data_IF_540818149737
#
_entry.id   IF_540818149737
#
_cell.length_a   1.000
_cell.length_b   1.000
_cell.length_c   1.000
_cell.angle_alpha   90.00
_cell.angle_beta   90.00
_cell.angle_gamma   90.00
#
_symmetry.space_group_name_H-M   'P 1'
#
loop_
_entity.id
_entity.type
_entity.pdbx_description
1 polymer ?
#
# COMPACT_ATOMS: atom_id res chain seq x y z
N UNK A 1 -11.60 2.97 -12.56
CA UNK A 1 -11.06 4.46 -13.24
C UNK A 1 -9.49 4.94 -13.24
N UNK A 2 -9.17 5.23 -12.30
CA UNK A 2 -7.59 5.32 -12.17
C UNK A 2 -6.75 4.88 -13.79
N UNK A 3 -6.60 3.57 -13.86
CA UNK A 3 -6.31 3.31 -14.85
C UNK A 3 -6.72 3.16 -16.06
N UNK A 4 -7.50 3.50 -16.48
CA UNK A 4 -8.14 3.80 -17.67
C UNK A 4 -8.20 5.08 -17.60
N UNK A 5 -7.92 6.27 -16.98
CA UNK A 5 -7.73 8.08 -16.98
C UNK A 5 -5.87 7.78 -17.61
N UNK A 6 -5.40 7.18 -16.61
CA UNK A 6 -4.27 7.56 -17.24
C UNK A 6 -3.41 6.77 -18.44
N UNK A 7 -4.10 5.61 -18.78
CA UNK A 7 -3.79 4.90 -20.21
C UNK A 7 -4.28 5.99 -21.52
N UNK A 8 -5.53 6.52 -21.19
CA UNK A 8 -6.02 7.48 -22.58
C UNK A 8 -5.86 8.74 -22.11
N UNK A 9 -5.47 9.67 -21.42
CA UNK A 9 -5.19 10.83 -21.17
C UNK A 9 -3.52 10.88 -21.36
N UNK A 10 -2.94 10.03 -20.78
CA UNK A 10 -1.50 10.31 -20.20
C UNK A 10 -0.65 9.22 -21.37
N UNK A 11 -0.91 8.12 -21.67
CA UNK A 11 -0.70 6.96 -22.57
C UNK A 11 0.25 7.12 -23.63
N UNK A 12 -0.72 8.11 -24.55
CA UNK A 12 -0.18 8.99 -25.90
C UNK A 12 1.13 9.92 -25.64
N UNK A 13 0.70 10.58 -24.53
CA UNK A 13 1.94 11.56 -24.72
C UNK A 13 3.20 11.56 -24.02
N UNK A 14 3.12 10.75 -22.96
CA UNK A 14 4.42 9.74 -22.02
C UNK A 14 5.11 8.68 -23.50
N UNK A 15 6.44 9.36 -24.21
CA UNK A 15 7.22 8.16 -24.65
C UNK A 15 8.10 7.70 -23.29
N UNK A 16 7.76 6.46 -23.30
CA UNK A 16 8.76 5.84 -22.01
C UNK A 16 9.65 5.05 -22.62
N UNK A 17 10.18 5.23 -23.90
CA UNK A 17 11.32 4.32 -24.82
C UNK A 17 10.87 2.36 -23.73
N UNK A 18 9.92 2.19 -23.56
CA UNK A 18 9.98 0.50 -23.34
C UNK A 18 8.70 -0.18 -24.50
N UNK A 19 9.08 -1.39 -23.92
CA UNK A 19 8.09 -2.16 -24.84
C UNK A 19 6.81 -2.02 -23.74
N UNK A 20 5.65 -1.80 -24.78
CA UNK A 20 4.53 -1.64 -24.14
C UNK A 20 3.93 -0.52 -23.16
N UNK A 21 4.94 0.69 -23.27
CA UNK A 21 4.50 2.07 -23.35
C UNK A 21 4.07 2.12 -21.70
N UNK A 22 3.93 4.15 -21.58
CA UNK A 22 3.44 4.27 -20.29
C UNK A 22 2.85 3.02 -19.18
N UNK A 23 1.94 2.79 -19.75
CA UNK A 23 0.88 1.16 -18.87
C UNK A 23 1.87 0.66 -18.10
N UNK A 24 2.84 -0.06 -18.40
CA UNK A 24 3.73 -1.02 -17.87
C UNK A 24 4.50 -0.16 -16.88
N UNK A 25 4.74 0.88 -17.04
CA UNK A 25 5.31 1.37 -15.93
C UNK A 25 4.52 1.97 -14.66
N UNK A 26 3.07 2.41 -14.91
CA UNK A 26 2.18 3.16 -14.38
C UNK A 26 1.53 2.03 -13.87
N UNK A 27 1.06 0.19 -13.94
CA UNK A 27 0.61 -0.21 -13.72
C UNK A 27 1.34 -0.39 -11.91
N UNK A 28 2.34 -0.93 -11.96
CA UNK A 28 2.74 -1.43 -10.07
C UNK A 28 2.22 0.16 -9.06
N UNK A 29 2.45 0.82 -9.95
CA UNK A 29 2.39 2.64 -9.07
C UNK A 29 0.60 2.44 -8.83
N UNK A 30 0.34 2.07 -9.39
CA UNK A 30 -1.60 2.16 -9.31
C UNK A 30 -1.72 1.13 -8.11
N UNK A 31 -0.62 -0.03 -8.63
CA UNK A 31 -1.50 -1.04 -7.53
C UNK A 31 -0.84 -0.89 -6.27
N UNK A 32 0.22 -0.75 -6.22
CA UNK A 32 0.57 -0.08 -4.88
C UNK A 32 -0.08 0.93 -3.79
N UNK A 33 -0.46 2.23 -4.95
CA UNK A 33 -1.35 3.39 -4.42
C UNK A 33 -2.71 2.79 -4.02
N UNK A 34 -3.15 1.81 -4.53
CA UNK A 34 -4.76 0.80 -4.74
C UNK A 34 -4.52 0.42 -3.13
N UNK A 35 -3.91 -0.49 -2.71
CA UNK A 35 -3.02 -1.29 -1.52
C UNK A 35 -2.42 -0.22 -0.52
N UNK A 36 -1.93 0.73 -0.97
CA UNK A 36 -1.39 1.94 0.33
C UNK A 36 -3.46 2.54 1.04
N UNK A 37 -4.02 2.98 -0.25
CA UNK A 37 -5.39 3.36 0.77
C UNK A 37 -6.10 2.12 1.08
N UNK A 38 -6.10 1.00 1.55
CA UNK A 38 -6.86 0.47 1.93
C UNK A 38 -6.69 0.42 3.55
N UNK A 39 -5.51 1.04 3.97
CA UNK A 39 -5.36 1.66 5.43
C UNK A 39 -6.52 2.36 5.76
N UNK A 40 -7.17 3.48 4.74
CA UNK A 40 -7.72 4.38 5.33
C UNK A 40 -8.96 3.42 5.50
N UNK A 41 -9.73 2.36 4.59
CA UNK A 41 -10.77 1.63 4.67
C UNK A 41 -10.52 0.72 6.16
N UNK A 42 -9.41 -0.05 6.16
CA UNK A 42 -9.35 -0.60 7.63
C UNK A 42 -9.54 0.20 8.85
N UNK A 43 -8.81 1.28 8.94
CA UNK A 43 -9.07 2.28 9.85
C UNK A 43 -10.38 2.97 10.35
N UNK A 44 -10.80 3.23 9.38
CA UNK A 44 -12.45 3.70 9.41
C UNK A 44 -13.35 2.63 9.25
N UNK A 45 -13.45 1.18 8.92
CA UNK A 45 -14.10 0.28 9.30
C UNK A 45 -14.13 -0.36 10.74
N UNK A 46 -13.06 -0.19 11.56
CA UNK A 46 -12.76 -0.30 12.79
C UNK A 46 -13.26 0.49 13.76
N UNK A 47 -12.99 1.72 13.48
CA UNK A 47 -13.84 3.11 14.11
C UNK A 47 -15.86 2.97 13.90
N UNK A 48 -16.20 2.45 12.67
CA UNK A 48 -17.37 2.41 12.57
C UNK A 48 -17.77 0.44 13.55
N UNK A 49 -17.71 -0.15 13.73
CA UNK A 49 -17.46 -1.67 14.60
C UNK A 49 -17.12 -0.96 15.98
N UNK A 50 -16.37 -0.39 15.93
CA UNK A 50 -16.40 0.41 17.66
C UNK A 50 -17.54 0.91 17.82
N UNK A 51 -18.06 2.00 17.45
CA UNK A 51 -19.61 2.72 17.45
C UNK A 51 -20.31 1.55 17.56
N UNK A 52 -20.83 1.00 16.38
CA UNK A 52 -21.76 0.02 17.00
C UNK A 52 -21.84 -0.71 17.88
N UNK A 53 -20.65 -0.72 19.02
CA UNK A 53 -20.81 -1.38 20.01
C UNK A 53 -20.24 -3.09 19.41
N UNK A 54 -19.92 -3.20 18.55
CA UNK A 54 -19.37 -4.77 17.90
C UNK A 54 -18.39 -5.02 19.13
N UNK A 55 -17.77 -4.38 18.87
CA UNK A 55 -16.56 -5.40 20.14
C UNK A 55 -17.04 -5.51 21.80
N UNK A 56 -17.56 -4.50 22.32
CA UNK A 56 -18.45 -4.93 23.65
C UNK A 56 -19.22 -5.93 23.46
N UNK A 57 -20.10 -6.25 22.44
CA UNK A 57 -20.30 -7.99 22.47
C UNK A 57 -19.51 -8.63 22.35
N UNK A 58 -18.60 -8.94 21.76
CA UNK A 58 -17.10 -9.92 21.21
C UNK A 58 -16.23 -10.11 23.05
N UNK A 59 -16.22 -8.69 23.44
CA UNK A 59 -16.21 -8.74 24.96
C UNK A 59 -16.72 -9.60 26.00
N UNK A 60 -18.05 -9.89 26.30
CA UNK A 60 -19.01 -10.91 26.61
C UNK A 60 -18.61 -12.46 25.89
N UNK A 61 -17.73 -12.51 25.50
CA UNK A 61 -17.76 -14.51 25.03
C UNK A 61 -16.44 -14.74 25.86
N UNK A 62 -16.22 -15.74 25.75
CA UNK A 62 -14.86 -16.51 26.20
C UNK A 62 -13.96 -16.59 24.85
N UNK A 63 -13.55 -15.44 24.40
CA UNK A 63 -12.45 -15.49 23.21
C UNK A 63 -11.34 -14.57 23.99
N UNK A 64 -9.87 -14.52 23.41
CA UNK A 64 -9.22 -13.60 23.64
C UNK A 64 -9.08 -12.80 23.11
N UNK A 65 -9.01 -11.15 23.99
CA UNK A 65 -8.80 -9.43 22.79
C UNK A 65 -8.27 -9.76 22.23
N UNK A 66 -7.07 -10.77 21.90
CA UNK A 66 -6.07 -10.33 20.30
C UNK A 66 -6.65 -11.13 19.38
N UNK A 67 -7.46 -11.67 19.52
CA UNK A 67 -8.52 -12.72 18.72
C UNK A 67 -9.31 -11.81 17.64
N UNK A 68 -9.98 -11.09 18.44
CA UNK A 68 -10.89 -10.04 17.54
C UNK A 68 -9.82 -9.37 16.83
N UNK A 69 -9.00 -8.58 17.41
CA UNK A 69 -7.73 -7.98 16.35
C UNK A 69 -7.04 -8.51 15.38
N UNK A 70 -6.95 -9.65 15.77
CA UNK A 70 -6.38 -10.76 14.37
C UNK A 70 -7.32 -11.14 13.34
N UNK A 71 -8.63 -11.39 14.04
CA UNK A 71 -9.52 -11.87 12.84
C UNK A 71 -10.21 -10.99 11.99
N UNK A 72 -10.37 -9.66 12.64
CA UNK A 72 -10.51 -8.08 11.71
C UNK A 72 -9.16 -8.35 10.45
N UNK A 73 -7.88 -8.26 11.01
CA UNK A 73 -6.68 -8.01 10.06
C UNK A 73 -6.78 -9.21 9.05
N UNK A 74 -7.45 -10.64 9.43
CA UNK A 74 -7.83 -11.43 8.17
C UNK A 74 -8.42 -10.90 7.21
N UNK A 75 -9.77 -10.52 7.87
CA UNK A 75 -10.85 -10.58 6.87
C UNK A 75 -10.34 -9.22 6.12
N UNK A 76 -9.48 -8.22 6.73
CA UNK A 76 -8.88 -7.12 5.88
C UNK A 76 -7.77 -7.53 4.82
N UNK A 77 -6.89 -8.80 4.44
CA UNK A 77 -6.28 -9.38 4.44
C UNK A 77 -6.95 -10.18 2.93
N UNK A 78 -8.30 -10.90 3.47
CA UNK A 78 -9.28 -10.96 2.58
C UNK A 78 -9.81 -10.31 1.21
N UNK A 79 -9.96 -8.87 1.59
CA UNK A 79 -10.80 -8.00 1.19
C UNK A 79 -9.41 -7.21 0.30
N UNK A 80 -7.68 -7.35 1.13
CA UNK A 80 -6.71 -7.04 -0.17
C UNK A 80 -6.48 -8.29 -1.10
N UNK A 81 -6.25 -9.32 -0.89
CA UNK A 81 -6.11 -10.57 -2.09
C UNK A 81 -7.50 -9.98 -2.91
N UNK A 82 -8.64 -9.54 -3.06
CA UNK A 82 -9.82 -9.54 -3.99
C UNK A 82 -9.37 -8.28 -4.64
N UNK A 83 -9.13 -7.11 -3.72
CA UNK A 83 -8.69 -5.86 -4.57
C UNK A 83 -7.21 -6.29 -5.54
N UNK A 84 -6.08 -6.83 -5.29
CA UNK A 84 -5.23 -7.25 -5.75
C UNK A 84 -5.28 -8.14 -7.12
N UNK A 85 -6.27 -9.14 -7.02
CA UNK A 85 -6.94 -9.88 -8.30
C UNK A 85 -7.98 -8.64 -8.98
N UNK A 86 -8.53 -8.24 -9.03
CA UNK A 86 -8.89 -7.10 -9.40
C UNK A 86 -8.42 -6.13 -10.34
N UNK A 87 -7.15 -5.67 -9.54
CA UNK A 87 -6.11 -5.06 -9.79
C UNK A 87 -5.27 -5.91 -11.29
N UNK A 88 -5.04 -6.79 -11.09
CA UNK A 88 -4.47 -7.79 -11.78
C UNK A 88 -5.18 -7.87 -13.14
N UNK A 89 -6.65 -8.45 -12.85
CA UNK A 89 -7.49 -8.65 -13.79
C UNK A 89 -7.21 -7.07 -14.91
N UNK A 90 -7.77 -6.44 -14.29
CA UNK A 90 -7.41 -5.04 -14.91
C UNK A 90 -6.54 -3.98 -15.59
N UNK A 91 -5.62 -4.87 -14.89
CA UNK A 91 -3.78 -4.72 -15.95
C UNK A 91 -4.30 -5.29 -17.34
N UNK A 92 -4.36 -6.28 -16.80
CA UNK A 92 -4.10 -7.46 -18.31
C UNK A 92 -5.22 -7.17 -19.49
N UNK A 93 -6.18 -6.83 -18.66
CA UNK A 93 -7.41 -6.08 -19.55
C UNK A 93 -6.96 -4.76 -20.65
N UNK A 94 -6.07 -4.09 -19.51
CA UNK A 94 -5.26 -3.04 -20.55
C UNK A 94 -4.81 -2.77 -21.15
N UNK A 95 -3.99 -4.20 -21.38
CA UNK A 95 -2.53 -4.64 -22.10
C UNK A 95 -1.10 -4.23 -21.29
N UNK A 96 -1.94 -4.33 -19.69
CA UNK A 96 -0.24 -4.81 -19.27
C UNK A 96 -0.05 -6.30 -18.97
N UNK A 97 1.61 -6.49 -19.64
CA UNK A 97 2.20 -7.46 -19.43
C UNK A 97 2.92 -7.26 -18.92
N UNK A 98 3.24 -8.16 -17.87
CA UNK A 98 4.87 -8.32 -16.91
C UNK A 98 5.65 -9.15 -18.06
N UNK A 99 6.97 -8.81 -18.15
CA UNK A 99 8.09 -9.32 -19.00
C UNK A 99 8.88 -10.33 -18.43
N UNK A 100 9.04 -10.26 -16.92
CA UNK A 100 9.02 -11.56 -16.06
C UNK A 100 8.60 -12.56 -16.33
N UNK A 101 9.14 -13.77 -15.69
CA UNK A 101 8.20 -15.09 -15.86
C UNK A 101 7.64 -15.10 -14.54
N UNK A 102 6.52 -16.06 -14.92
CA UNK A 102 5.15 -16.17 -13.57
C UNK A 102 5.88 -16.33 -12.35
N UNK A 103 6.85 -17.14 -11.94
CA UNK A 103 7.34 -17.17 -10.85
C UNK A 103 7.36 -15.71 -10.01
N UNK A 104 8.74 -14.87 -10.64
CA UNK A 104 8.86 -13.23 -10.03
C UNK A 104 7.07 -12.45 -10.21
N UNK A 105 6.73 -12.78 -10.77
CA UNK A 105 5.26 -11.94 -11.34
C UNK A 105 4.50 -12.74 -9.55
N UNK A 106 4.37 -13.55 -9.31
CA UNK A 106 3.67 -14.20 -7.72
C UNK A 106 4.65 -13.33 -6.56
N UNK A 107 5.70 -13.75 -6.58
CA UNK A 107 6.27 -12.81 -5.59
C UNK A 107 6.28 -11.26 -5.66
N UNK A 108 5.77 -10.85 -6.66
CA UNK A 108 5.21 -9.53 -6.96
C UNK A 108 3.94 -9.31 -6.19
N UNK A 109 3.42 -10.13 -6.10
CA UNK A 109 1.83 -10.47 -5.70
C UNK A 109 2.26 -10.62 -4.32
N UNK A 110 3.06 -11.52 -3.87
CA UNK A 110 2.77 -11.75 -2.32
C UNK A 110 3.47 -10.89 -1.73
N UNK A 111 4.58 -9.70 -2.16
CA UNK A 111 4.81 -8.44 -1.73
C UNK A 111 4.01 -7.37 -1.58
N UNK A 112 3.24 -7.21 -2.35
CA UNK A 112 2.24 -5.97 -2.32
C UNK A 112 1.16 -7.04 -1.27
N UNK A 113 0.55 -8.23 -1.40
CA UNK A 113 0.12 -8.30 -0.13
C UNK A 113 0.14 -8.17 1.53
N UNK A 114 1.48 -8.68 1.46
CA UNK A 114 2.60 -8.21 2.80
C UNK A 114 2.27 -6.87 3.24
N UNK A 115 2.95 -5.91 1.91
CA UNK A 115 2.44 -4.44 1.82
C UNK A 115 0.90 -4.05 2.64
N UNK A 116 0.25 -4.45 2.06
CA UNK A 116 -1.12 -4.46 2.44
C UNK A 116 -1.74 -4.77 4.13
N UNK A 117 -1.10 -6.39 4.42
CA UNK A 117 -1.03 -6.30 5.41
C UNK A 117 -0.49 -6.08 6.56
N UNK A 118 0.80 -5.21 6.20
CA UNK A 118 1.65 -4.06 7.13
C UNK A 118 0.76 -3.18 7.45
N UNK A 119 0.12 -2.50 6.25
CA UNK A 119 -0.58 -0.97 6.50
C UNK A 119 -2.08 -1.15 7.00
N UNK A 120 -2.39 -2.44 7.46
CA UNK A 120 -3.76 -2.72 8.03
C UNK A 120 -3.36 -2.84 9.21
N UNK A 121 -2.25 -3.15 9.75
CA UNK A 121 -1.56 -2.81 11.19
C UNK A 121 -1.50 -1.19 11.87
N UNK A 122 -1.12 -0.42 11.01
CA UNK A 122 -1.13 0.94 11.15
C UNK A 122 -2.76 1.29 11.24
N UNK A 123 -3.32 1.19 10.05
CA UNK A 123 -5.03 1.15 10.04
C UNK A 123 -5.94 0.92 11.54
N UNK A 124 -5.58 0.16 11.87
CA UNK A 124 -5.84 -0.68 13.31
C UNK A 124 -5.42 0.53 14.63
N UNK A 125 -4.28 0.48 14.20
CA UNK A 125 -4.25 1.45 15.45
C UNK A 125 -4.48 2.75 15.22
N UNK A 126 -5.22 3.43 14.26
CA UNK A 126 -5.26 4.62 13.91
C UNK A 126 -7.14 4.69 14.53
N UNK A 127 -7.80 3.36 13.73
CA UNK A 127 -9.03 3.05 13.92
C UNK A 127 -9.64 3.16 15.63
N UNK A 128 -8.31 2.73 16.19
CA UNK A 128 -8.32 2.68 17.96
C UNK A 128 -8.29 3.47 18.07
N UNK A 129 -7.91 4.74 17.89
CA UNK A 129 -7.08 6.11 18.28
C UNK A 129 -8.06 7.02 18.33
N UNK A 130 -9.32 7.06 17.37
CA UNK A 130 -10.06 7.82 16.74
C UNK A 130 -11.28 7.52 16.65
N UNK A 131 -12.45 7.72 17.70
CA UNK A 131 -13.56 7.66 18.11
C UNK A 131 -14.38 7.84 17.08
N UNK A 132 -14.26 8.62 15.45
CA UNK A 132 -15.03 8.66 14.72
C UNK A 132 -14.48 8.27 13.27
N UNK A 133 -15.33 7.35 12.76
CA UNK A 133 -14.65 6.79 11.76
C UNK A 133 -14.72 8.06 10.64
N UNK A 134 -15.37 9.19 10.16
CA UNK A 134 -14.74 10.11 9.23
C UNK A 134 -13.55 10.93 9.87
N UNK A 135 -13.48 11.43 10.96
CA UNK A 135 -12.34 11.67 11.24
C UNK A 135 -11.03 10.69 10.84
N UNK A 136 -11.01 9.30 10.85
CA UNK A 136 -10.52 8.42 10.67
C UNK A 136 -9.94 8.96 9.17
N UNK A 137 -10.79 8.50 8.65
CA UNK A 137 -11.07 8.12 6.90
C UNK A 137 -9.92 9.24 6.22
N UNK A 138 -10.62 10.80 6.86
CA UNK A 138 -10.04 12.05 6.48
C UNK A 138 -8.23 12.09 7.22
N UNK A 139 -8.02 11.75 7.90
CA UNK A 139 -6.58 11.38 8.57
C UNK A 139 -5.80 10.25 7.23
N UNK A 140 -6.71 9.00 7.28
CA UNK A 140 -6.01 8.75 6.56
C UNK A 140 -5.67 9.05 4.91
N UNK A 141 -6.36 9.46 4.64
CA UNK A 141 -6.37 10.31 3.12
C UNK A 141 -5.55 11.00 3.61
N UNK A 142 -5.55 12.29 3.63
CA UNK A 142 -4.21 13.48 4.38
C UNK A 142 -3.11 12.40 4.80
N UNK A 143 -2.78 11.14 5.12
CA UNK A 143 -1.50 10.98 5.05
C UNK A 143 -1.04 9.94 4.19
N UNK A 144 -1.96 9.48 3.05
CA UNK A 144 -1.50 8.65 1.87
C UNK A 144 -1.48 9.32 0.93
N UNK A 145 -2.29 10.36 0.80
CA UNK A 145 -2.24 11.30 -0.53
C UNK A 145 -0.88 11.80 -0.62
N UNK A 146 -0.38 12.48 0.29
CA UNK A 146 1.09 13.07 0.16
C UNK A 146 2.38 12.04 0.06
N UNK A 147 2.28 10.50 0.36
CA UNK A 147 2.86 9.75 0.55
C UNK A 147 2.93 8.98 -0.73
N UNK A 148 1.20 8.77 -1.24
CA UNK A 148 1.65 8.35 -2.74
C UNK A 148 2.07 9.13 -4.27
N UNK A 149 1.85 10.61 -3.90
CA UNK A 149 1.84 11.31 -5.04
C UNK A 149 3.32 11.99 -4.75
N UNK A 150 3.97 12.07 -3.41
CA UNK A 150 5.32 12.12 -3.17
C UNK A 150 6.39 10.86 -3.56
N UNK A 151 6.09 10.15 -4.31
CA UNK A 151 6.78 8.67 -4.63
C UNK A 151 6.51 8.70 -6.35
N UNK A 152 7.99 7.72 -6.36
CA UNK A 152 7.67 7.34 -7.98
C UNK A 152 6.74 6.45 -8.64
N UNK A 153 5.17 6.59 -8.00
CA UNK A 153 4.00 5.96 -8.41
C UNK A 153 4.17 6.33 -9.94
N UNK A 154 3.81 7.64 -10.15
CA UNK A 154 3.38 8.06 -11.49
C UNK A 154 4.24 8.99 -12.65
N UNK A 155 5.33 9.75 -11.23
CA UNK A 155 6.05 10.43 -12.27
C UNK A 155 7.63 10.60 -11.83
N UNK A 156 8.63 10.76 -13.10
CA UNK A 156 9.82 10.82 -12.58
C UNK A 156 10.10 11.45 -11.40
N UNK A 157 10.90 11.50 -9.98
CA UNK A 157 11.49 12.31 -9.14
C UNK A 157 12.22 12.87 -9.49
N UNK A 158 13.16 12.86 -10.95
CA UNK A 158 14.06 13.68 -11.22
C UNK A 158 14.26 14.81 -11.41
N UNK A 159 12.78 15.23 -11.52
CA UNK A 159 12.80 16.74 -12.01
C UNK A 159 12.10 17.48 -10.12
N UNK A 160 11.80 16.81 -9.38
CA UNK A 160 11.56 17.59 -8.00
C UNK A 160 13.03 18.19 -7.54
N UNK A 161 12.43 19.37 -6.68
CA UNK A 161 13.48 19.93 -5.79
C UNK A 161 14.07 18.85 -4.89
N UNK A 162 15.53 19.14 -4.62
CA UNK A 162 16.40 18.28 -3.87
C UNK A 162 15.68 17.65 -2.65
N UNK A 163 15.16 18.21 -2.00
CA UNK A 163 14.72 17.71 -0.53
C UNK A 163 13.06 17.10 -1.02
N UNK A 164 12.22 17.37 -2.14
CA UNK A 164 11.36 16.83 -2.38
C UNK A 164 11.78 15.31 -3.22
N UNK A 165 12.94 14.92 -3.45
CA UNK A 165 13.71 14.23 -4.55
C UNK A 165 13.95 13.30 -2.93
N UNK A 166 14.66 13.84 -2.42
CA UNK A 166 14.95 12.93 -0.84
C UNK A 166 13.98 12.06 -0.32
N UNK A 167 12.76 12.93 -0.07
CA UNK A 167 11.94 12.90 0.76
C UNK A 167 11.22 11.37 -0.01
N UNK A 168 11.19 11.82 -1.64
CA UNK A 168 10.41 10.34 -2.80
C UNK A 168 11.63 9.21 -2.73
N UNK A 169 12.74 9.52 -2.39
CA UNK A 169 13.41 8.30 -2.34
C UNK A 169 13.20 7.06 -0.92
N UNK A 170 13.35 7.73 0.04
CA UNK A 170 12.80 7.24 1.48
C UNK A 170 11.71 6.62 1.53
N UNK A 171 10.91 7.12 0.59
CA UNK A 171 9.46 6.94 0.70
C UNK A 171 9.02 5.14 0.46
N UNK A 172 8.54 4.36 1.64
CA UNK A 172 7.75 3.34 1.66
C UNK A 172 7.49 2.71 0.32
N UNK A 173 6.30 3.78 -0.15
CA UNK A 173 5.51 4.05 -1.39
C UNK A 173 6.74 3.43 -2.69
N UNK A 174 7.52 4.53 -2.83
CA UNK A 174 8.71 4.96 -3.63
C UNK A 174 9.25 3.34 -3.69
N UNK A 175 9.91 2.79 -3.37
CA UNK A 175 10.57 1.27 -2.80
C UNK A 175 9.60 0.22 -2.76
N UNK A 176 8.34 0.34 -2.68
CA UNK A 176 7.54 -1.05 -2.98
C UNK A 176 7.18 -1.09 -4.63
N UNK A 177 6.81 0.79 -5.14
CA UNK A 177 6.94 0.69 -6.64
C UNK A 177 7.94 0.03 -6.96
N UNK A 178 9.31 0.20 -6.70
CA UNK A 178 10.84 0.12 -7.86
C UNK A 178 10.58 -1.24 -7.38
N UNK A 179 10.76 -2.06 -6.06
CA UNK A 179 10.58 -3.36 -5.92
C UNK A 179 9.42 -3.96 -7.06
N UNK A 180 8.48 -3.68 -6.88
CA UNK A 180 7.09 -4.34 -8.16
C UNK A 180 7.93 -3.95 -9.60
N UNK A 181 8.51 -2.95 -9.81
CA UNK A 181 8.64 -3.31 -11.08
C UNK A 181 9.84 -3.97 -11.14
N UNK A 182 10.59 -3.80 -10.76
CA UNK A 182 12.14 -4.72 -10.99
C UNK A 182 11.18 -6.55 -10.56
N UNK A 183 10.24 -6.70 -10.30
CA UNK A 183 9.74 -8.15 -10.16
C UNK A 183 9.04 -8.36 -10.98
N UNK A 184 8.78 -7.26 -11.95
CA UNK A 184 7.59 -7.40 -13.20
C UNK A 184 8.20 -7.16 -14.15
N UNK A 185 9.47 -7.28 -14.15
CA UNK A 185 10.78 -6.93 -15.35
C UNK A 185 10.83 -5.97 -16.10
N UNK A 186 10.31 -4.68 -15.32
CA UNK A 186 10.90 -2.88 -15.62
C UNK A 186 11.23 -2.96 -15.02
N UNK A 187 12.31 -1.84 -16.02
CA UNK A 187 13.74 -0.78 -15.70
C UNK A 187 12.60 0.09 -14.65
N UNK A 188 13.43 0.53 -13.95
CA UNK A 188 12.62 1.41 -13.36
C UNK A 188 13.21 2.87 -13.18
N UNK A 189 12.78 3.33 -14.31
CA UNK A 189 12.95 4.70 -14.90
C UNK A 189 12.65 5.82 -14.28
N UNK A 190 11.62 5.35 -13.03
CA UNK A 190 11.08 7.01 -12.29
C UNK A 190 11.82 7.05 -11.19
N UNK A 191 12.39 6.05 -11.21
CA UNK A 191 13.25 5.78 -9.85
C UNK A 191 14.23 6.77 -9.69
N UNK A 192 14.58 7.11 -8.44
CA UNK A 192 15.70 8.73 -8.42
C UNK A 192 17.18 8.71 -8.26
N UNK A 193 17.85 9.12 -8.65
CA UNK A 193 19.32 9.74 -8.69
C UNK A 193 20.05 8.56 -8.37
N UNK A 194 20.62 7.45 -9.48
CA UNK A 194 21.49 6.35 -8.86
C UNK A 194 22.77 6.91 -7.81
N UNK A 195 22.19 6.26 -7.03
CA UNK A 195 23.65 6.76 -5.28
C UNK A 195 23.01 6.27 -3.94
N UNK A 196 21.09 6.14 -3.55
CA UNK A 196 20.87 6.07 -2.90
C UNK A 196 20.71 4.37 -2.82
N UNK A 197 21.05 4.23 -1.38
CA UNK A 197 20.52 3.03 -1.00
C UNK A 197 18.76 2.35 -1.28
N UNK A 198 18.24 2.81 -0.71
CA UNK A 198 16.93 2.41 -1.30
C UNK A 198 16.49 2.55 -2.74
N UNK A 199 17.19 3.13 -3.93
CA UNK A 199 16.96 3.23 -5.21
C UNK A 199 17.72 1.66 -5.76
N UNK A 200 18.76 1.39 -5.08
CA UNK A 200 19.60 0.91 -5.45
C UNK A 200 19.25 -0.70 -5.07
N UNK A 201 18.61 -0.86 -3.94
CA UNK A 201 17.64 -1.93 -3.00
C UNK A 201 16.63 -1.72 -2.86
N UNK A 202 15.83 -1.67 -3.66
CA UNK A 202 14.10 -1.00 -3.33
C UNK A 202 13.35 -2.61 -2.69
N UNK A 203 13.88 -4.15 -2.94
CA UNK A 203 13.16 -4.78 -2.56
C UNK A 203 13.69 -5.28 -0.98
N UNK A 204 14.50 -4.80 -0.75
CA UNK A 204 15.28 -5.30 0.70
C UNK A 204 14.84 -3.93 1.43
N UNK A 205 14.66 -2.92 1.00
CA UNK A 205 13.91 -1.62 1.79
C UNK A 205 13.04 -1.54 2.03
N UNK A 206 11.87 -1.91 0.91
CA UNK A 206 10.16 -2.79 0.88
C UNK A 206 10.00 -3.68 2.13
N UNK A 207 11.43 -5.08 2.35
CA UNK A 207 10.93 -5.69 3.07
C UNK A 207 11.49 -5.48 4.78
N UNK A 208 11.74 -4.19 5.09
CA UNK A 208 12.53 -3.55 6.41
C UNK A 208 11.58 -2.49 6.55
N UNK A 209 10.63 -1.44 5.85
CA UNK A 209 9.85 -0.74 6.15
C UNK A 209 8.67 -1.97 6.63
N UNK A 210 7.99 -3.23 5.63
CA UNK A 210 6.90 -3.83 6.04
C UNK A 210 7.46 -4.66 7.30
N UNK A 211 8.55 -5.01 7.81
CA UNK A 211 9.14 -5.57 8.77
C UNK A 211 9.14 -4.26 10.20
N UNK A 212 9.59 -3.06 10.01
CA UNK A 212 9.61 -2.04 11.50
C UNK A 212 8.10 -1.86 11.39
N UNK A 213 7.14 -1.67 10.18
CA UNK A 213 5.89 -1.50 10.37
C UNK A 213 5.15 -2.35 10.88
N UNK A 214 5.25 -3.27 11.15
CA UNK A 214 4.91 -4.84 11.87
C UNK A 214 5.41 -4.53 12.71
N UNK A 215 6.18 -4.84 13.47
CA UNK A 215 7.27 -4.72 14.66
C UNK A 215 6.79 -3.72 15.84
N UNK A 216 6.42 -2.48 15.24
CA UNK A 216 5.89 -1.37 15.89
C UNK A 216 4.35 -1.55 15.84
N UNK A 217 3.88 -1.50 14.81
CA UNK A 217 2.30 -1.66 14.99
C UNK A 217 1.70 -2.90 15.46
N UNK A 218 2.01 -3.82 15.12
CA UNK A 218 1.13 -5.16 16.24
C UNK A 218 0.81 -5.08 17.40
N UNK A 219 2.66 -4.80 18.50
CA UNK A 219 2.04 -4.79 19.64
C UNK A 219 1.70 -3.55 20.52
N UNK A 220 1.86 -2.14 19.38
CA UNK A 220 1.23 -1.06 19.43
C UNK A 220 -0.48 -1.42 19.54
N UNK A 221 -1.05 -1.65 18.65
CA UNK A 221 -3.05 -1.79 18.12
C UNK A 221 -3.27 -2.92 19.46
N UNK A 222 -2.50 -4.12 19.88
CA UNK A 222 -3.12 -5.43 20.76
C UNK A 222 -3.11 -4.63 22.27
N UNK A 223 -2.17 -3.59 22.61
CA UNK A 223 -1.74 -2.84 23.58
C UNK A 223 -2.91 -1.90 23.81
N UNK A 224 -2.99 -1.41 23.07
CA UNK A 224 -4.04 -0.09 22.61
C UNK A 224 -5.50 -0.35 22.67
N UNK A 225 -5.81 -2.10 22.49
CA UNK A 225 -7.03 -2.60 22.44
C UNK A 225 -7.34 -2.74 23.70
N UNK A 226 -6.31 -3.53 24.74
CA UNK A 226 -6.46 -3.65 25.96
C UNK A 226 -6.91 -2.69 26.49
N UNK A 227 -6.46 -1.79 26.44
CA UNK A 227 -6.08 -0.68 27.21
C UNK A 227 -7.58 0.56 27.05
N UNK A 228 -8.34 0.40 25.67
CA UNK A 228 -9.59 0.68 25.74
C UNK A 228 -10.67 0.28 26.55
N UNK A 229 -10.65 -0.84 26.90
CA UNK A 229 -11.17 -1.48 27.74
C UNK A 229 -10.83 -1.22 29.47
N UNK A 230 -10.72 -0.34 30.00
CA UNK A 230 -10.65 -0.03 31.19
C UNK A 230 -11.38 1.67 30.89
#
# INVERSE_FOLDING_TARGET
>A
MFVLLFRFVFGGSISTGQPGGYVQLLMPGIVVQTVAFTLAGTASGLAEDLKKGLIDRFRSLPISQSALVVGRTLGDSMLNIVVLVVMALAGLAVGWRPSSGIVKVLIGFVFLFMFGYALSWVGIFVGLSVADARVVQNVGFIVTFPLTFLSNAFAPTTGMPRVLQYFAEWNPVSTMVAGCRELFGLKNIFGATAGSFPSENPLLMSAIYMGVIMLIFIPLSIRKYKNSSN
#
